data_IF_047059535634
#
_entry.id   IF_047059535634
#
_cell.length_a   1.000
_cell.length_b   1.000
_cell.length_c   1.000
_cell.angle_alpha   90.00
_cell.angle_beta   90.00
_cell.angle_gamma   90.00
#
_symmetry.space_group_name_H-M   'P 1'
#
loop_
_entity.id
_entity.type
_entity.pdbx_description
1 polymer ?
#
# COMPACT_ATOMS: atom_id res chain seq x y z
N UNK A 1 15.30 -16.46 -12.54
CA UNK A 1 14.07 -15.54 -13.26
C UNK A 1 13.34 -15.01 -11.95
N UNK A 2 13.20 -14.07 -11.46
CA UNK A 2 12.12 -12.64 -11.27
C UNK A 2 11.07 -12.85 -11.77
N UNK A 3 10.69 -13.56 -11.81
CA UNK A 3 9.16 -12.96 -12.43
C UNK A 3 8.27 -11.33 -12.53
N UNK A 4 9.01 -10.89 -13.21
CA UNK A 4 8.17 -9.40 -12.87
C UNK A 4 6.42 -9.47 -13.07
N UNK A 5 6.13 -9.39 -11.40
CA UNK A 5 4.76 -9.66 -11.34
C UNK A 5 3.57 -8.78 -12.44
N UNK A 6 2.74 -9.68 -13.24
CA UNK A 6 1.97 -8.94 -14.10
C UNK A 6 1.44 -7.93 -14.07
N UNK A 7 0.89 -8.05 -12.92
CA UNK A 7 0.26 -6.56 -13.01
C UNK A 7 0.88 -4.89 -11.98
N UNK A 8 0.87 -4.03 -13.11
CA UNK A 8 1.20 -3.36 -12.62
C UNK A 8 1.27 -2.25 -11.33
N UNK A 9 2.35 -1.88 -10.94
CA UNK A 9 2.60 -1.32 -9.72
C UNK A 9 1.63 -0.79 -8.80
N UNK A 10 1.30 0.54 -9.84
CA UNK A 10 -0.11 1.13 -9.66
C UNK A 10 -1.11 0.37 -9.26
N UNK A 11 -1.98 -0.77 -10.01
CA UNK A 11 -3.00 -1.75 -9.83
C UNK A 11 -3.07 -2.30 -8.30
N UNK A 12 -1.82 -2.68 -8.21
CA UNK A 12 -1.41 -3.65 -6.80
C UNK A 12 -1.48 -1.96 -5.40
N UNK A 13 -0.96 -1.38 -5.33
CA UNK A 13 -1.01 -0.23 -4.98
C UNK A 13 -2.58 0.19 -4.33
N UNK A 14 -3.43 0.54 -5.45
CA UNK A 14 -4.56 0.74 -5.28
C UNK A 14 -5.33 -0.19 -4.71
N UNK A 15 -5.51 -1.76 -4.91
CA UNK A 15 -5.68 -2.71 -4.56
C UNK A 15 -5.58 -2.79 -3.24
N UNK A 16 -4.10 -2.49 -2.29
CA UNK A 16 -3.87 -2.23 -1.11
C UNK A 16 -4.36 -1.06 -0.18
N UNK A 17 -4.44 -0.02 -1.13
CA UNK A 17 -5.21 0.84 -0.46
C UNK A 17 -6.57 0.88 0.04
N UNK A 18 -7.52 0.30 -0.92
CA UNK A 18 -9.09 -0.48 -1.00
C UNK A 18 -8.98 -1.08 0.60
N UNK A 19 -8.14 -1.93 0.63
CA UNK A 19 -7.79 -3.32 1.98
C UNK A 19 -7.88 -2.30 3.17
N UNK A 20 -7.38 -1.11 3.17
CA UNK A 20 -6.64 -0.32 3.96
C UNK A 20 -8.05 0.21 4.49
N UNK A 21 -8.29 0.82 3.45
CA UNK A 21 -9.87 1.78 3.74
C UNK A 21 -10.67 0.62 4.11
N UNK A 22 -10.92 -0.05 3.43
CA UNK A 22 -12.01 -1.42 4.00
C UNK A 22 -11.78 -1.74 5.73
N UNK A 23 -10.57 -1.95 5.97
CA UNK A 23 -9.98 -2.08 7.49
C UNK A 23 -10.38 -1.14 8.28
N UNK A 24 -10.02 0.12 8.21
CA UNK A 24 -10.45 1.62 8.83
C UNK A 24 -11.73 1.67 9.14
N UNK A 25 -12.83 1.52 8.25
CA UNK A 25 -13.98 1.24 8.26
C UNK A 25 -14.93 0.31 9.05
N UNK A 26 -13.86 -0.71 8.96
CA UNK A 26 -14.14 -2.08 10.03
C UNK A 26 -14.09 -1.98 11.17
N UNK A 27 -12.80 -1.43 11.40
CA UNK A 27 -12.02 -1.43 12.66
C UNK A 27 -13.49 0.04 13.71
N UNK A 28 -13.74 1.29 13.02
CA UNK A 28 -14.28 2.39 13.27
C UNK A 28 -16.08 1.63 13.83
N UNK A 29 -16.41 0.84 12.85
CA UNK A 29 -17.50 0.34 13.45
C UNK A 29 -17.61 -1.01 14.36
N UNK A 30 -16.18 -1.12 14.87
CA UNK A 30 -15.89 -2.33 15.53
C UNK A 30 -15.84 -1.59 17.09
N UNK A 31 -15.66 0.02 17.18
CA UNK A 31 -14.94 0.66 18.04
C UNK A 31 -16.65 1.19 18.61
N UNK A 32 -17.44 1.21 17.38
CA UNK A 32 -19.16 1.54 17.88
C UNK A 32 -19.41 0.34 18.47
N UNK A 33 -19.18 -0.91 18.12
CA UNK A 33 -20.31 -2.09 18.55
C UNK A 33 -19.35 -2.07 19.60
N UNK A 34 -18.37 -2.25 20.46
CA UNK A 34 -17.28 -1.85 21.59
C UNK A 34 -18.00 -0.82 22.43
N UNK A 35 -19.15 0.24 22.27
CA UNK A 35 -19.88 0.94 23.05
C UNK A 35 -18.69 2.25 23.41
N UNK A 36 -17.63 2.33 22.64
CA UNK A 36 -17.17 3.63 22.78
C UNK A 36 -17.28 4.57 21.79
N UNK A 37 -17.89 5.72 22.01
CA UNK A 37 -18.01 6.97 21.42
C UNK A 37 -16.53 6.98 20.42
N UNK A 38 -17.23 6.89 19.06
CA UNK A 38 -16.45 7.38 17.45
C UNK A 38 -17.25 8.83 17.90
N UNK A 39 -16.87 9.74 17.81
CA UNK A 39 -16.98 11.49 17.74
C UNK A 39 -16.54 11.76 16.37
N UNK A 40 -16.43 10.80 15.05
CA UNK A 40 -16.53 11.27 13.78
C UNK A 40 -17.74 11.12 13.26
N UNK A 41 -18.46 11.61 12.57
CA UNK A 41 -19.95 11.67 11.67
C UNK A 41 -19.04 10.57 10.50
N UNK A 42 -20.24 9.64 9.85
CA UNK A 42 -20.34 9.00 8.88
C UNK A 42 -19.55 9.18 7.99
N UNK A 43 -19.99 10.37 7.07
CA UNK A 43 -19.27 11.58 6.08
C UNK A 43 -17.57 11.49 6.58
N UNK A 44 -17.37 11.85 7.96
CA UNK A 44 -15.76 12.09 8.24
C UNK A 44 -14.90 10.68 8.05
N UNK A 45 -15.88 9.81 8.61
CA UNK A 45 -15.00 8.10 8.60
C UNK A 45 -14.83 7.71 7.45
N UNK A 46 -15.77 8.22 6.29
CA UNK A 46 -15.62 7.46 4.97
C UNK A 46 -14.13 8.57 4.65
N UNK A 47 -14.36 9.78 4.28
CA UNK A 47 -13.02 10.51 4.34
C UNK A 47 -12.09 10.26 4.74
N UNK A 48 -11.57 9.78 6.19
CA UNK A 48 -10.73 9.62 7.02
C UNK A 48 -10.16 7.76 6.38
N UNK A 49 -11.22 6.68 5.43
CA UNK A 49 -10.61 5.86 5.33
C UNK A 49 -10.46 5.59 4.01
N UNK A 50 -10.95 6.44 2.97
CA UNK A 50 -10.41 6.93 1.83
C UNK A 50 -8.87 7.37 1.63
N UNK A 51 -8.63 8.98 2.86
CA UNK A 51 -7.77 9.13 2.74
C UNK A 51 -6.72 8.30 3.17
N UNK A 52 -6.70 7.82 4.34
CA UNK A 52 -5.63 6.86 4.84
C UNK A 52 -5.45 5.67 3.45
N UNK A 53 -6.23 5.44 3.15
CA UNK A 53 -6.12 3.75 2.15
C UNK A 53 -5.43 4.82 0.74
N UNK A 54 -5.17 5.94 0.24
CA UNK A 54 -5.19 6.85 -0.90
C UNK A 54 -3.11 6.91 -0.21
N UNK A 55 -3.10 7.33 1.47
CA UNK A 55 -1.64 7.84 1.69
C UNK A 55 -0.62 6.65 1.66
N UNK A 56 -1.83 5.37 2.06
CA UNK A 56 -0.89 3.96 2.14
C UNK A 56 -0.61 3.33 0.53
N UNK A 57 -1.78 3.56 -0.77
CA UNK A 57 -1.56 3.30 -1.94
C UNK A 57 -0.23 4.02 -2.18
N UNK A 58 0.11 5.35 -1.95
CA UNK A 58 0.87 5.98 -2.21
C UNK A 58 2.49 5.77 -1.22
N UNK A 59 2.35 5.70 -0.83
CA UNK A 59 3.70 4.83 0.00
C UNK A 59 4.20 3.67 -0.12
N UNK A 60 3.09 2.47 -0.39
CA UNK A 60 3.39 1.54 -0.88
C UNK A 60 3.88 1.39 -2.49
N UNK A 61 3.39 2.40 -3.23
CA UNK A 61 4.27 2.12 -4.90
C UNK A 61 5.35 3.10 -4.99
N UNK A 62 5.51 4.01 -3.80
CA UNK A 62 7.26 4.59 -3.53
C UNK A 62 8.44 3.43 -3.30
N UNK A 63 7.86 2.43 -2.18
CA UNK A 63 8.48 1.70 -1.34
C UNK A 63 8.89 0.49 -2.88
N UNK A 64 7.84 0.09 -3.33
CA UNK A 64 7.88 -0.76 -4.75
C UNK A 64 8.48 -0.39 -5.87
N UNK A 65 8.65 0.69 -5.83
CA UNK A 65 9.57 1.61 -7.15
C UNK A 65 11.16 1.67 -6.54
N UNK A 66 11.33 1.99 -5.39
CA UNK A 66 12.53 1.91 -4.43
C UNK A 66 13.25 0.44 -4.53
N UNK A 67 12.55 -0.44 -4.28
CA UNK A 67 13.55 -1.70 -4.64
C UNK A 67 13.48 -2.34 -5.94
N UNK A 68 12.26 -2.20 -6.53
CA UNK A 68 12.58 -2.53 -8.18
C UNK A 68 13.74 -1.68 -8.95
N UNK A 69 14.24 -0.39 -8.28
CA UNK A 69 15.66 0.65 -8.36
C UNK A 69 16.42 -0.02 -8.02
N UNK A 70 16.81 -0.69 -6.61
CA UNK A 70 17.60 -1.20 -5.96
C UNK A 70 18.07 -2.98 -6.34
N UNK A 71 16.87 -3.46 -6.64
CA UNK A 71 16.91 -4.82 -7.63
C UNK A 71 17.80 -4.41 -8.91
N UNK A 72 17.68 -3.58 -9.31
CA UNK A 72 18.34 -3.28 -10.45
C UNK A 72 19.90 -3.03 -10.72
N UNK A 73 20.03 -2.32 -9.78
CA UNK A 73 21.40 -1.84 -9.38
C UNK A 73 22.01 -3.07 -8.69
N UNK A 74 21.53 -3.86 -8.09
CA UNK A 74 22.11 -4.87 -7.71
C UNK A 74 22.36 -6.33 -8.69
N UNK A 75 21.46 -6.27 -9.81
CA UNK A 75 21.48 -6.96 -11.35
C UNK A 75 22.52 -6.82 -11.90
N UNK A 76 22.89 -5.07 -12.34
CA UNK A 76 24.05 -4.61 -12.76
C UNK A 76 25.28 -5.12 -12.04
N UNK A 77 25.05 -4.76 -10.66
CA UNK A 77 26.78 -4.72 -10.22
C UNK A 77 27.21 -6.11 -10.42
N UNK A 78 25.76 -7.23 -9.79
CA UNK A 78 26.28 -8.89 -10.22
C UNK A 78 26.24 -9.27 -11.99
N UNK A 79 26.32 -8.45 -12.29
CA UNK A 79 26.68 -8.58 -13.83
C UNK A 79 28.12 -8.26 -14.15
N UNK A 80 28.53 -6.83 -13.75
CA UNK A 80 29.67 -6.60 -13.83
C UNK A 80 30.97 -7.34 -12.94
N UNK A 81 30.47 -8.13 -12.16
CA UNK A 81 31.57 -8.79 -10.83
C UNK A 81 31.69 -10.12 -12.05
N UNK A 82 30.68 -10.53 -12.86
CA UNK A 82 30.69 -11.70 -13.51
C UNK A 82 30.96 -12.03 -14.72
N UNK A 83 31.61 -10.71 -15.42
CA UNK A 83 32.78 -10.60 -16.56
C UNK A 83 33.95 -10.97 -15.98
N UNK A 84 34.86 -12.03 -17.10
CA UNK A 84 35.93 -12.34 -16.55
C UNK A 84 36.92 -11.34 -17.40
#
# INVERSE_FOLDING_TARGET
MTDKPKTPIWKRAAMRGVIVAVAMVALVELLRASGREVSADRGQEIFIAVAGGAVWATFYALMASGVDKMMKKMESAAKEEGEP
#
